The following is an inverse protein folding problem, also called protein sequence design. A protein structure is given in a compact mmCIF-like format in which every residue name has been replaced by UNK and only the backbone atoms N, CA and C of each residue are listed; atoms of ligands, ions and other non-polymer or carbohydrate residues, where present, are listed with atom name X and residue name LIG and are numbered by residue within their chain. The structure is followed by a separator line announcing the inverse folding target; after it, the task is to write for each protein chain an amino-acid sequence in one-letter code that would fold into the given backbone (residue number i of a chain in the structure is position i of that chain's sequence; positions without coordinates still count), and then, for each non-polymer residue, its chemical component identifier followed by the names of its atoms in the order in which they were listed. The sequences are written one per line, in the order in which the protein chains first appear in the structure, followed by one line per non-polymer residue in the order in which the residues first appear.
data_IF_743459319879
#
_entry.id   IF_743459319879
#
_cell.length_a   1.000
_cell.length_b   1.000
_cell.length_c   1.000
_cell.angle_alpha   90.00
_cell.angle_beta   90.00
_cell.angle_gamma   90.00
#
_symmetry.space_group_name_H-M   'P 1'
#
loop_
_entity.id
_entity.type
_entity.pdbx_description
1 polymer ?
#
# COMPACT_ATOMS: atom_id res chain seq x y z
N UNK A 1 20.92 -3.48 22.97
CA UNK A 1 21.23 -4.18 21.75
C UNK A 1 19.70 -4.47 21.03
N UNK A 2 18.93 -4.59 21.77
CA UNK A 2 17.49 -5.01 21.30
C UNK A 2 16.78 -4.18 20.64
N UNK A 3 17.06 -3.42 21.29
CA UNK A 3 16.33 -1.62 20.20
C UNK A 3 17.11 -1.99 18.91
N UNK A 4 18.30 -2.38 18.38
CA UNK A 4 19.15 -1.76 17.37
C UNK A 4 18.69 -3.11 16.61
N UNK A 5 18.75 -4.08 16.76
CA UNK A 5 18.12 -5.64 16.17
C UNK A 5 16.62 -5.29 15.69
N UNK A 6 15.65 -4.91 16.67
CA UNK A 6 14.07 -4.60 15.63
C UNK A 6 14.55 -3.25 15.08
N UNK A 7 15.48 -2.45 15.10
CA UNK A 7 15.14 -1.38 13.84
C UNK A 7 16.25 -1.95 12.82
N UNK A 8 17.00 -2.81 12.88
CA UNK A 8 17.49 -3.41 11.61
C UNK A 8 16.52 -4.15 11.01
N UNK A 9 15.86 -5.41 11.83
CA UNK A 9 15.04 -5.68 11.23
C UNK A 9 13.57 -5.05 10.87
N UNK A 10 13.45 -4.01 11.21
CA UNK A 10 12.73 -3.15 10.82
C UNK A 10 12.95 -2.86 8.77
N UNK A 11 14.23 -2.25 9.16
CA UNK A 11 14.81 -1.50 7.88
C UNK A 11 15.02 -2.94 6.67
N UNK A 12 14.87 -4.09 7.18
CA UNK A 12 15.29 -5.17 6.44
C UNK A 12 13.76 -5.70 5.83
N UNK A 13 12.87 -5.58 6.50
CA UNK A 13 11.35 -5.80 5.89
C UNK A 13 11.26 -4.45 5.19
N UNK A 14 11.18 -3.45 5.75
CA UNK A 14 10.79 -2.44 5.05
C UNK A 14 11.05 -2.89 3.72
N UNK A 15 12.56 -2.82 3.41
CA UNK A 15 13.39 -3.14 2.29
C UNK A 15 12.99 -3.91 1.39
N UNK A 16 12.74 -5.43 1.87
CA UNK A 16 13.01 -6.61 1.05
C UNK A 16 11.60 -6.54 0.96
N UNK A 17 10.16 -6.15 1.59
CA UNK A 17 8.65 -6.34 1.18
C UNK A 17 8.66 -4.96 -0.21
N UNK A 18 9.61 -4.14 0.00
CA UNK A 18 9.14 -3.13 -1.34
C UNK A 18 9.72 -3.78 -2.41
N UNK A 19 11.09 -4.59 -2.58
CA UNK A 19 11.60 -5.27 -3.75
C UNK A 19 10.56 -6.45 -4.00
N UNK A 20 9.85 -6.95 -3.41
CA UNK A 20 8.87 -8.41 -2.95
C UNK A 20 7.49 -6.94 -4.10
N UNK A 21 6.82 -6.50 -3.44
CA UNK A 21 6.17 -5.68 -4.01
C UNK A 21 6.39 -4.92 -4.96
N UNK A 22 7.39 -4.56 -5.59
CA UNK A 22 7.76 -3.89 -7.02
C UNK A 22 7.71 -4.94 -7.91
N UNK A 23 8.24 -6.27 -7.58
CA UNK A 23 8.11 -7.20 -8.53
C UNK A 23 6.80 -7.66 -8.88
N UNK A 24 6.17 -7.78 -7.54
CA UNK A 24 4.70 -8.32 -7.97
C UNK A 24 3.59 -7.59 -8.57
N UNK A 25 3.68 -5.92 -8.53
CA UNK A 25 3.17 -5.17 -9.47
C UNK A 25 3.54 -5.50 -10.57
N UNK A 26 5.15 -5.36 -10.98
CA UNK A 26 5.60 -5.18 -12.14
C UNK A 26 5.11 -6.68 -13.25
N UNK A 27 5.29 -7.62 -12.40
CA UNK A 27 4.09 -9.39 -13.40
C UNK A 27 2.54 -9.52 -12.99
N UNK A 28 2.40 -9.24 -12.39
CA UNK A 28 0.79 -9.59 -11.41
C UNK A 28 -0.16 -8.74 -11.40
N UNK A 29 -0.03 -7.31 -11.35
CA UNK A 29 -1.12 -6.42 -10.91
C UNK A 29 -1.30 -5.60 -12.21
N UNK A 30 -0.12 -4.43 -12.07
CA UNK A 30 -0.33 -3.28 -12.65
C UNK A 30 0.56 -3.17 -14.21
N UNK A 31 1.49 -4.47 -14.04
CA UNK A 31 2.24 -4.56 -15.63
C UNK A 31 2.99 -3.42 -15.89
N UNK A 32 3.43 -2.76 -14.79
CA UNK A 32 4.51 -1.46 -15.04
C UNK A 32 5.34 -1.30 -13.47
N UNK A 33 6.42 -0.34 -14.02
CA UNK A 33 7.55 -0.07 -12.83
C UNK A 33 6.75 1.10 -12.15
N UNK A 34 6.42 1.09 -11.28
CA UNK A 34 5.51 1.96 -10.02
C UNK A 34 6.06 1.63 -9.14
N UNK A 35 6.62 2.39 -8.61
CA UNK A 35 7.05 2.88 -6.84
C UNK A 35 6.16 2.38 -5.80
N UNK A 36 5.78 0.91 -5.15
CA UNK A 36 4.86 0.50 -4.27
C UNK A 36 4.83 1.42 -3.17
N UNK A 37 3.66 1.91 -2.64
CA UNK A 37 3.18 2.42 -1.79
C UNK A 37 3.46 3.70 -0.90
N UNK A 38 3.30 4.18 0.36
CA UNK A 38 3.07 5.75 0.24
C UNK A 38 4.06 6.27 0.23
N UNK A 39 5.28 6.12 0.75
CA UNK A 39 6.57 6.71 0.78
C UNK A 39 7.35 6.44 -0.66
N UNK A 40 7.70 7.56 -0.96
CA UNK A 40 8.76 7.85 -2.38
C UNK A 40 9.96 7.04 -2.52
N UNK A 41 10.77 6.55 -0.76
CA UNK A 41 11.81 5.51 -0.93
C UNK A 41 11.38 4.29 -1.25
N UNK A 42 12.40 3.30 -1.44
CA UNK A 42 12.36 1.79 -1.57
C UNK A 42 12.38 1.36 -0.22
N UNK A 43 11.41 1.70 0.43
CA UNK A 43 10.83 0.88 1.90
C UNK A 43 9.35 0.69 1.77
N UNK A 44 8.50 0.26 2.37
CA UNK A 44 7.80 -0.03 2.98
C UNK A 44 6.85 -0.43 4.47
N UNK A 45 6.46 0.60 5.28
CA UNK A 45 6.23 0.37 6.60
C UNK A 45 5.43 -0.85 7.26
N UNK A 46 4.63 -0.82 5.97
CA UNK A 46 3.80 -2.04 7.19
C UNK A 46 4.58 -3.61 6.66
N UNK A 47 4.96 -3.47 5.78
CA UNK A 47 6.13 -4.87 5.77
C UNK A 47 7.24 -4.83 7.06
N UNK A 48 7.80 -3.86 7.57
CA UNK A 48 8.23 -3.73 8.45
C UNK A 48 7.88 -4.08 9.49
N UNK A 49 6.83 -3.81 9.81
CA UNK A 49 6.02 -3.81 11.16
C UNK A 49 5.59 -5.40 11.14
N UNK A 50 5.41 -6.20 9.73
CA UNK A 50 5.11 -7.17 9.66
C UNK A 50 6.38 -7.67 10.48
N UNK A 51 7.55 -7.84 10.05
CA UNK A 51 8.74 -8.27 9.83
C UNK A 51 8.85 -8.30 11.57
N UNK A 52 8.45 -7.22 12.42
CA UNK A 52 8.67 -7.00 13.95
C UNK A 52 7.64 -7.84 14.47
N UNK A 53 6.10 -7.98 14.18
CA UNK A 53 5.55 -9.29 14.63
C UNK A 53 5.85 -10.41 14.46
N UNK A 54 6.35 -10.90 13.36
CA UNK A 54 7.21 -11.98 13.13
C UNK A 54 7.99 -12.19 13.94
N UNK A 55 8.80 -11.81 13.90
CA UNK A 55 9.81 -11.92 15.24
C UNK A 55 9.31 -12.15 16.34
N UNK A 56 8.90 -11.37 16.95
CA UNK A 56 8.51 -10.90 18.29
C UNK A 56 7.60 -12.07 18.60
N UNK A 57 6.75 -12.85 17.63
CA UNK A 57 5.69 -13.99 18.12
C UNK A 57 6.89 -15.24 18.00
N UNK A 58 7.94 -15.10 17.42
CA UNK A 58 8.76 -16.28 17.20
C UNK A 58 8.80 -16.68 18.90
N UNK A 59 9.21 -15.65 20.00
CA UNK A 59 9.86 -15.64 21.42
C UNK A 59 8.28 -16.56 22.10
N UNK A 60 7.37 -16.40 21.60
CA UNK A 60 6.56 -16.61 22.44
C UNK A 60 5.94 -18.66 22.41
N UNK A 61 6.20 -19.12 23.67
CA UNK A 61 6.46 -20.96 23.70
C UNK A 61 5.01 -21.26 22.99
N UNK A 62 4.95 -21.15 22.00
CA UNK A 62 4.01 -22.03 21.46
C UNK A 62 4.45 -22.83 20.17
N UNK A 63 4.06 -24.09 19.88
CA UNK A 63 4.11 -24.71 18.61
C UNK A 63 4.21 -24.25 17.40
N UNK A 64 5.14 -24.31 16.37
CA UNK A 64 5.03 -23.50 15.52
C UNK A 64 3.93 -23.43 14.27
N UNK A 65 3.22 -24.85 14.05
CA UNK A 65 1.52 -24.77 13.54
C UNK A 65 0.96 -23.45 14.33
N UNK A 66 1.05 -23.30 15.66
CA UNK A 66 0.12 -22.32 15.95
C UNK A 66 0.50 -21.19 16.09
N UNK A 67 1.73 -20.43 16.05
CA UNK A 67 2.17 -19.41 15.40
C UNK A 67 1.72 -18.81 14.60
N UNK A 68 2.10 -19.82 13.44
CA UNK A 68 1.63 -19.44 12.03
C UNK A 68 0.26 -19.00 11.77
N UNK A 69 -0.74 -19.70 12.66
CA UNK A 69 -2.31 -19.34 13.01
C UNK A 69 -1.99 -17.85 13.69
N UNK A 70 -1.85 -17.90 14.63
CA UNK A 70 -1.74 -16.76 15.53
C UNK A 70 -1.10 -15.37 14.08
N UNK A 71 0.27 -15.54 13.30
CA UNK A 71 0.53 -14.48 12.84
C UNK A 71 -0.11 -14.53 11.61
N UNK A 72 -0.82 -15.26 10.75
CA UNK A 72 -1.78 -14.90 10.03
C UNK A 72 -3.32 -14.12 10.57
N UNK A 73 -3.61 -14.04 11.46
CA UNK A 73 -4.48 -13.46 12.16
C UNK A 73 -4.07 -11.86 12.35
N UNK A 74 -2.59 -12.14 13.52
CA UNK A 74 -1.90 -10.60 13.00
C UNK A 74 -1.95 -10.27 11.92
N UNK A 75 -1.00 -10.36 10.85
CA UNK A 75 -0.73 -10.23 9.73
C UNK A 75 -1.80 -9.70 8.75
N UNK A 76 -2.81 -10.31 8.87
CA UNK A 76 -4.12 -9.51 8.46
C UNK A 76 -5.05 -8.59 9.07
N UNK A 77 -4.81 -8.73 10.53
CA UNK A 77 -5.24 -7.80 11.45
C UNK A 77 -4.45 -6.36 10.89
N UNK A 78 -3.16 -6.45 10.82
CA UNK A 78 -2.28 -5.08 10.18
C UNK A 78 -2.54 -4.64 9.27
N UNK A 79 -3.05 -5.13 7.89
CA UNK A 79 -3.16 -4.74 7.02
C UNK A 79 -4.27 -4.24 6.94
N UNK A 80 -5.36 -4.68 7.73
CA UNK A 80 -6.58 -4.26 8.02
C UNK A 80 -6.58 -2.99 8.56
N UNK A 81 -6.24 -2.44 9.60
CA UNK A 81 -5.78 -1.49 10.23
C UNK A 81 -5.23 0.21 9.47
N UNK A 82 -3.98 -0.86 8.83
CA UNK A 82 -3.45 0.10 7.58
C UNK A 82 -4.04 0.73 6.51
N UNK A 83 -4.96 -0.26 6.04
CA UNK A 83 -6.12 0.15 5.23
C UNK A 83 -6.68 1.01 5.76
N UNK A 84 -7.56 1.04 7.12
CA UNK A 84 -8.72 1.90 7.54
C UNK A 84 -8.06 2.95 7.95
N UNK A 85 -6.32 3.51 7.87
CA UNK A 85 -6.05 4.16 8.35
C UNK A 85 -5.93 5.11 7.33
N UNK A 86 -5.55 4.76 6.37
CA UNK A 86 -5.15 5.16 4.68
C UNK A 86 -6.38 5.84 4.35
N UNK A 87 -7.71 4.84 3.85
CA UNK A 87 -9.07 5.19 3.49
C UNK A 87 -9.39 6.35 4.45
N UNK A 88 -9.94 5.75 5.86
CA UNK A 88 -10.85 6.96 6.47
C UNK A 88 -9.98 8.17 7.22
N UNK A 89 -8.72 7.78 7.45
CA UNK A 89 -8.17 9.18 7.87
C UNK A 89 -7.29 10.08 7.36
N UNK A 90 -7.04 9.17 6.07
CA UNK A 90 -6.30 10.50 4.65
C UNK A 90 -7.10 10.61 3.25
N UNK A 91 -7.98 9.51 3.03
CA UNK A 91 -8.84 9.43 1.92
C UNK A 91 -8.07 9.07 1.07
N UNK A 92 -6.80 8.27 1.06
CA UNK A 92 -6.42 7.24 0.31
C UNK A 92 -6.39 5.73 0.22
N UNK A 93 -6.81 5.54 -1.00
CA UNK A 93 -6.81 3.83 -1.51
C UNK A 93 -4.77 3.31 -1.90
N UNK A 94 -4.34 2.69 -0.66
CA UNK A 94 -3.00 2.54 -1.31
C UNK A 94 -3.47 1.02 -2.32
N UNK A 95 -4.45 0.26 -2.02
CA UNK A 95 -4.29 -0.85 -2.77
C UNK A 95 -5.89 -0.89 -2.79
N UNK A 96 -7.03 -1.99 -3.64
CA UNK A 96 -8.45 -2.21 -3.78
C UNK A 96 -8.63 -3.65 -3.88
N UNK A 97 -9.07 -3.85 -3.09
CA UNK A 97 -9.85 -5.36 -3.23
C UNK A 97 -11.30 -5.64 -3.22
N UNK A 98 -11.61 -4.54 -3.62
CA UNK A 98 -13.29 -4.81 -4.04
C UNK A 98 -14.08 -5.61 -4.60
N UNK A 99 -13.11 -5.71 -5.98
CA UNK A 99 -13.64 -6.64 -7.36
C UNK A 99 -13.34 -8.36 -6.51
N UNK A 100 -12.05 -8.48 -5.57
CA UNK A 100 -11.82 -10.03 -4.94
C UNK A 100 -13.21 -10.47 -4.21
N UNK A 101 -13.61 -11.64 -4.18
CA UNK A 101 -14.52 -12.72 -3.61
C UNK A 101 -13.96 -12.63 -1.83
N UNK A 102 -14.99 -12.45 -1.10
CA UNK A 102 -15.07 -12.58 0.09
C UNK A 102 -14.31 -10.76 0.75
N UNK A 103 -14.13 -9.96 0.06
CA UNK A 103 -13.50 -8.74 0.62
C UNK A 103 -14.10 -8.18 1.68
N UNK A 104 -13.55 -7.54 3.04
CA UNK A 104 -14.39 -6.86 3.50
C UNK A 104 -13.79 -5.41 3.27
N UNK A 105 -14.61 -4.54 3.26
CA UNK A 105 -14.65 -2.89 2.48
C UNK A 105 -13.47 -3.01 1.53
N UNK A 106 -12.87 -3.66 0.72
CA UNK A 106 -12.26 -3.35 -0.16
C UNK A 106 -10.59 -3.96 0.36
N UNK A 107 -10.40 -3.94 1.62
CA UNK A 107 -8.94 -3.60 2.28
C UNK A 107 -8.84 -4.93 2.47
N UNK A 108 -9.07 -5.82 2.72
CA UNK A 108 -8.62 -7.44 3.34
C UNK A 108 -9.89 -8.11 1.69
N UNK A 109 -8.99 -9.23 1.89
CA UNK A 109 -10.01 -10.78 1.19
C UNK A 109 -9.04 -12.03 1.22
N UNK A 110 -9.63 -13.01 1.50
CA UNK A 110 -9.17 -14.48 1.44
C UNK A 110 -8.09 -14.65 1.19
N UNK A 111 -7.73 -14.43 -0.44
CA UNK A 111 -6.63 -14.64 -1.45
C UNK A 111 -5.68 -14.02 -0.54
N UNK A 112 -5.56 -12.62 0.10
CA UNK A 112 -4.27 -11.97 0.59
C UNK A 112 -3.79 -12.42 1.77
N UNK A 113 -4.68 -12.53 2.71
CA UNK A 113 -4.68 -13.54 4.01
C UNK A 113 -4.04 -14.43 4.07
N UNK A 114 -4.32 -15.38 2.96
CA UNK A 114 -3.69 -16.91 2.80
C UNK A 114 -2.24 -16.71 2.12
N UNK A 115 -2.12 -15.58 1.79
CA UNK A 115 -0.72 -15.16 0.99
C UNK A 115 -0.09 -14.58 2.39
N UNK A 116 -0.72 -14.01 3.42
CA UNK A 116 0.24 -13.68 4.78
C UNK A 116 0.34 -14.96 5.87
N UNK A 117 -0.63 -15.93 5.39
CA UNK A 117 -0.29 -16.92 5.95
C UNK A 117 0.79 -17.74 5.41
N UNK A 118 0.92 -17.87 4.44
CA UNK A 118 2.54 -18.09 3.54
C UNK A 118 3.69 -17.75 4.06
N UNK A 119 3.84 -16.49 3.79
CA UNK A 119 5.13 -15.75 4.41
C UNK A 119 5.18 -15.71 5.93
N UNK A 120 3.82 -16.20 6.63
CA UNK A 120 4.26 -16.33 7.94
C UNK A 120 5.07 -18.08 8.12
N UNK A 121 4.55 -18.85 7.58
CA UNK A 121 5.28 -20.21 7.65
C UNK A 121 6.37 -20.02 6.89
N UNK A 122 6.97 -19.40 6.00
CA UNK A 122 7.83 -19.34 5.52
C UNK A 122 8.17 -18.47 6.77
N UNK A 123 8.10 -17.68 7.32
CA UNK A 123 8.94 -16.87 8.00
C UNK A 123 9.30 -17.91 9.45
N UNK A 124 8.24 -18.61 9.98
CA UNK A 124 8.46 -19.33 11.21
C UNK A 124 9.66 -20.28 11.33
N UNK A 125 9.38 -20.95 9.61
CA UNK A 125 9.99 -22.42 9.69
C UNK A 125 11.62 -22.22 9.10
N UNK A 126 11.84 -21.19 8.14
CA UNK A 126 13.07 -21.10 7.11
C UNK A 126 13.66 -19.52 7.17
N UNK A 127 12.99 -18.38 7.72
CA UNK A 127 13.55 -16.96 7.60
C UNK A 127 14.17 -16.35 9.38
N UNK A 128 13.45 -17.25 10.39
CA UNK A 128 13.76 -16.65 11.68
C UNK A 128 15.04 -16.85 12.40
N UNK A 129 15.72 -17.84 12.15
CA UNK A 129 17.12 -17.98 12.63
C UNK A 129 18.09 -17.23 11.82
N UNK A 130 17.98 -17.77 10.62
CA UNK A 130 19.00 -16.75 10.28
C UNK A 130 18.80 -15.26 9.60
N UNK A 131 17.62 -14.16 10.15
CA UNK A 131 17.56 -12.91 10.35
C UNK A 131 17.46 -12.91 11.90
N UNK A 132 17.34 -13.46 12.73
CA UNK A 132 17.98 -13.23 14.15
C UNK A 132 19.43 -13.57 14.15
N UNK A 133 20.32 -14.56 13.41
CA UNK A 133 21.85 -14.47 13.48
C UNK A 133 22.35 -13.21 12.97
N UNK A 134 21.81 -12.61 11.96
CA UNK A 134 21.79 -11.34 10.91
C UNK A 134 21.41 -10.03 11.87
N UNK A 135 20.43 -10.29 12.58
CA UNK A 135 20.39 -9.11 13.38
C UNK A 135 20.88 -8.87 15.21
N UNK A 136 21.91 -10.37 14.87
CA UNK A 136 22.87 -10.12 16.28
C UNK A 136 24.07 -9.52 15.50
N UNK A 137 24.67 -10.36 14.54
CA UNK A 137 25.62 -9.91 13.86
C UNK A 137 25.80 -8.84 13.42
N UNK A 138 24.56 -7.96 13.29
CA UNK A 138 24.57 -6.14 12.63
C UNK A 138 24.73 -5.14 14.39
N UNK A 139 23.91 -5.89 15.34
CA UNK A 139 24.50 -5.11 16.31
C UNK A 139 25.72 -5.11 16.63
N UNK A 140 26.68 -6.28 16.66
CA UNK A 140 27.83 -5.98 16.80
C UNK A 140 28.75 -5.47 15.76
N UNK A 141 28.26 -4.66 14.87
CA UNK A 141 28.73 -4.18 13.63
C UNK A 141 28.60 -2.59 13.52
N UNK A 142 29.78 -1.93 13.95
CA UNK A 142 29.90 -0.48 13.81
C UNK A 142 29.50 -0.05 12.03
N UNK A 143 29.64 -0.82 11.72
CA UNK A 143 28.64 -0.18 9.67
C UNK A 143 27.39 -0.33 10.02
N UNK A 144 26.68 -1.17 10.21
CA UNK A 144 25.71 -1.70 10.44
C UNK A 144 24.81 -0.62 11.34
N UNK A 145 25.48 0.05 12.22
CA UNK A 145 24.81 0.87 12.51
C UNK A 145 24.48 2.33 12.36
N UNK A 146 25.76 2.50 11.42
CA UNK A 146 25.95 4.09 10.47
C UNK A 146 25.00 3.71 9.24
N UNK A 147 24.79 2.49 8.89
CA UNK A 147 23.81 1.92 7.45
C UNK A 147 22.52 1.95 8.31
N UNK A 148 21.86 1.68 9.18
CA UNK A 148 20.59 1.60 10.02
C UNK A 148 20.53 3.15 10.08
N UNK A 149 21.46 3.68 11.17
CA UNK A 149 21.20 5.35 11.07
C UNK A 149 21.03 6.51 10.09
N UNK A 150 21.63 5.92 8.98
CA UNK A 150 21.48 6.56 7.28
C UNK A 150 20.32 6.06 7.15
N UNK A 151 19.87 5.01 7.36
CA UNK A 151 18.22 4.33 6.46
C UNK A 151 17.06 5.08 7.43
N UNK A 152 17.33 4.94 8.74
CA UNK A 152 16.11 6.29 9.27
C UNK A 152 16.43 7.11 9.36
N UNK A 153 17.69 8.30 8.81
CA UNK A 153 17.21 9.78 8.37
C UNK A 153 16.58 9.85 7.66
N UNK A 154 16.98 8.80 6.51
CA UNK A 154 16.26 9.20 5.14
C UNK A 154 14.96 8.87 4.97
N UNK A 155 14.53 7.63 6.00
CA UNK A 155 13.30 7.12 5.80
C UNK A 155 12.52 8.52 6.82
N UNK A 156 12.99 8.99 8.03
CA UNK A 156 12.07 10.28 8.42
C UNK A 156 11.82 11.49 7.86
N UNK A 157 13.04 11.63 6.70
CA UNK A 157 12.89 12.59 5.95
C UNK A 157 11.89 12.67 5.12
N UNK A 158 11.84 11.15 4.10
CA UNK A 158 10.65 10.84 3.13
C UNK A 158 9.46 10.88 4.12
N UNK A 159 8.81 10.40 4.99
CA UNK A 159 7.88 10.08 5.90
C UNK A 159 7.07 11.79 5.93
N UNK A 160 8.00 12.69 6.47
CA UNK A 160 7.68 14.23 6.71
C UNK A 160 6.85 14.41 5.40
N UNK A 161 8.23 14.49 4.45
CA UNK A 161 7.36 14.53 2.90
C UNK A 161 5.99 14.04 2.49
N UNK A 162 6.14 13.00 2.74
CA UNK A 162 4.83 12.33 2.15
C UNK A 162 3.90 12.23 2.64
N UNK A 163 3.84 12.67 3.77
CA UNK A 163 2.75 13.29 5.04
C UNK A 163 2.26 14.85 4.21
N UNK A 164 3.05 15.42 4.21
CA UNK A 164 2.69 16.94 3.70
C UNK A 164 1.99 16.85 2.31
N UNK A 165 2.74 15.73 1.10
CA UNK A 165 1.64 15.60 -0.13
C UNK A 165 0.56 15.18 0.27
N UNK A 166 0.74 14.29 1.12
CA UNK A 166 -0.98 13.51 1.07
C UNK A 166 -0.98 14.41 1.68
N UNK A 167 -1.56 14.95 2.70
CA UNK A 167 -2.54 16.39 3.33
C UNK A 167 -2.86 16.96 2.25
N UNK A 168 -2.27 17.61 1.14
CA UNK A 168 -2.71 18.11 -0.03
C UNK A 168 -3.24 17.47 -0.62
N UNK A 169 -3.17 16.19 -0.96
CA UNK A 169 -4.14 14.95 -1.96
C UNK A 169 -5.17 14.78 -1.33
N UNK A 170 -5.16 14.73 0.23
CA UNK A 170 -6.28 14.94 0.84
C UNK A 170 -7.92 15.74 1.13
N UNK A 171 -7.00 17.56 1.14
CA UNK A 171 -7.50 18.55 0.87
C UNK A 171 -8.24 18.58 -0.28
N UNK A 172 -8.09 17.72 -1.62
CA UNK A 172 -8.22 18.24 -2.86
C UNK A 172 -9.39 16.80 -3.18
N UNK A 173 -9.03 16.03 -2.73
CA UNK A 173 -9.96 14.71 -2.33
C UNK A 173 -11.62 14.86 -1.44
N UNK A 174 -10.76 16.02 -0.75
CA UNK A 174 -12.36 15.91 0.29
C UNK A 174 -13.39 17.22 -0.50
N UNK A 175 -12.72 17.81 -1.74
CA UNK A 175 -14.10 18.22 -2.40
C UNK A 175 -14.46 17.71 -3.18
N UNK A 176 -14.20 16.48 -3.82
CA UNK A 176 -14.96 15.47 -4.35
C UNK A 176 -15.59 14.27 -3.96
N UNK A 177 -15.41 14.69 -1.82
CA UNK A 177 -15.97 13.38 -1.35
C UNK A 177 -16.31 11.92 -1.81
N UNK A 178 -14.76 11.44 -2.61
CA UNK A 178 -14.12 10.61 -2.34
C UNK A 178 -13.20 10.31 -2.19
N UNK A 179 -12.51 8.55 -1.81
CA UNK A 179 -10.97 8.35 -1.47
C UNK A 179 -10.27 8.24 -2.69
N UNK A 180 -9.14 8.83 -2.83
CA UNK A 180 -8.20 8.66 -4.21
C UNK A 180 -7.47 7.34 -4.71
N UNK A 181 -7.52 6.55 -5.61
CA UNK A 181 -6.15 5.83 -5.35
C UNK A 181 -4.91 6.67 -5.86
N UNK A 182 -4.15 5.96 -4.69
CA UNK A 182 -2.61 6.86 -4.76
C UNK A 182 -1.86 6.34 -5.83
N UNK A 183 -1.68 5.38 -6.32
CA UNK A 183 -1.11 4.47 -7.30
C UNK A 183 -1.55 4.76 -8.70
N UNK A 184 -2.97 4.59 -9.14
CA UNK A 184 -3.55 5.45 -9.82
C UNK A 184 -2.49 6.97 -10.22
N UNK A 185 -2.75 7.56 -9.21
CA UNK A 185 -2.25 9.26 -8.79
C UNK A 185 -0.79 9.51 -9.47
N UNK A 186 -0.31 8.10 -8.80
CA UNK A 186 1.37 7.43 -9.17
C UNK A 186 1.55 7.56 -10.36
N UNK A 187 0.80 6.77 -11.54
CA UNK A 187 1.00 6.39 -12.57
C UNK A 187 0.56 7.22 -13.49
N UNK A 188 -0.81 8.17 -13.24
CA UNK A 188 -0.93 9.15 -14.12
C UNK A 188 0.02 10.15 -14.01
N UNK A 189 0.63 10.94 -13.20
CA UNK A 189 1.63 11.53 -13.10
C UNK A 189 2.79 11.22 -14.01
N UNK A 190 3.42 10.09 -13.58
CA UNK A 190 4.22 9.41 -14.75
C UNK A 190 4.43 9.40 -15.78
N UNK A 191 2.99 9.38 -16.74
CA UNK A 191 2.50 9.22 -18.09
C UNK A 191 2.86 10.70 -18.69
N UNK A 192 2.00 10.98 -17.81
CA UNK A 192 2.08 13.06 -18.01
C UNK A 192 3.86 13.52 -18.18
N UNK A 193 4.37 12.93 -17.45
CA UNK A 193 6.03 13.55 -17.02
C UNK A 193 6.71 12.79 -18.32
N UNK A 194 6.49 11.50 -19.13
CA UNK A 194 7.25 11.20 -20.28
C UNK A 194 6.45 11.83 -21.39
N UNK A 195 5.37 12.50 -21.70
CA UNK A 195 4.89 12.90 -22.62
C UNK A 195 5.41 14.41 -22.35
N UNK A 196 5.74 15.05 -21.45
CA UNK A 196 6.50 16.59 -21.61
C UNK A 196 8.53 16.74 -21.23
N UNK A 197 8.50 15.29 -21.93
CA UNK A 197 10.36 15.06 -21.93
C UNK A 197 10.83 15.42 -20.64
N UNK A 198 9.98 15.51 -19.21
CA UNK A 198 10.69 15.92 -18.17
C UNK A 198 11.38 14.53 -17.69
N UNK A 199 12.48 14.95 -16.77
CA UNK A 199 13.77 13.69 -16.59
C UNK A 199 12.69 12.49 -15.64
N UNK A 200 12.25 11.27 -15.77
CA UNK A 200 11.78 10.65 -14.58
C UNK A 200 12.43 10.42 -13.45
N UNK A 201 11.80 11.18 -12.84
CA UNK A 201 11.52 10.95 -11.56
C UNK A 201 11.25 9.83 -10.45
N UNK A 202 11.58 8.06 -10.68
CA UNK A 202 11.11 7.19 -10.20
C UNK A 202 10.80 6.86 -8.34
N UNK A 203 11.73 7.71 -7.87
CA UNK A 203 11.68 7.72 -6.39
C UNK A 203 10.51 8.76 -5.50
N UNK A 204 10.75 9.91 -6.61
CA UNK A 204 9.99 11.31 -6.21
C UNK A 204 9.00 11.48 -7.26
N UNK A 205 7.70 10.57 -7.28
CA UNK A 205 6.43 10.86 -8.31
C UNK A 205 6.18 12.21 -8.28
N UNK A 206 6.34 13.31 -6.85
CA UNK A 206 5.22 14.23 -6.69
C UNK A 206 6.24 15.23 -6.64
N UNK A 207 7.43 15.32 -7.24
CA UNK A 207 8.45 16.67 -7.38
C UNK A 207 7.83 17.61 -8.18
N UNK A 208 7.37 18.73 -7.90
CA UNK A 208 7.04 19.58 -9.49
C UNK A 208 5.62 19.22 -9.79
N UNK A 209 4.91 18.32 -9.36
CA UNK A 209 3.67 17.75 -10.21
C UNK A 209 2.09 18.67 -9.40
N UNK A 210 1.44 19.14 -10.87
CA UNK A 210 0.47 19.77 -10.54
C UNK A 210 -0.90 19.17 -9.97
N UNK A 211 -0.70 18.73 -8.66
CA UNK A 211 -1.48 17.99 -7.85
C UNK A 211 -3.12 17.81 -8.06
N UNK A 212 -3.85 18.98 -7.83
CA UNK A 212 -4.31 19.29 -7.88
C UNK A 212 -5.70 19.10 -9.34
N UNK A 213 -4.81 19.02 -10.32
CA UNK A 213 -5.17 18.89 -11.78
C UNK A 213 -5.73 17.75 -11.77
N UNK A 214 -4.29 16.94 -11.50
CA UNK A 214 -4.19 15.25 -11.66
C UNK A 214 -5.29 14.99 -10.75
N UNK A 215 -5.22 15.17 -9.26
CA UNK A 215 -6.66 14.62 -8.96
C UNK A 215 -7.91 14.92 -9.66
N UNK A 216 -8.37 15.96 -10.00
CA UNK A 216 -9.28 16.19 -11.03
C UNK A 216 -9.42 15.40 -11.54
N UNK A 217 -8.91 15.33 -12.35
CA UNK A 217 -9.13 14.34 -13.97
C UNK A 217 -8.92 12.80 -13.42
N UNK A 218 -8.27 12.06 -12.42
CA UNK A 218 -8.32 10.96 -11.71
C UNK A 218 -9.94 10.61 -11.24
N UNK A 219 -10.41 11.80 -10.48
CA UNK A 219 -11.33 11.45 -10.10
C UNK A 219 -12.67 11.54 -11.40
N UNK A 220 -13.02 11.95 -12.17
CA UNK A 220 -13.40 12.35 -14.04
C UNK A 220 -13.55 11.24 -14.36
N UNK A 221 -12.51 10.34 -14.31
CA UNK A 221 -12.17 9.00 -15.03
C UNK A 221 -12.54 8.14 -14.27
N UNK A 222 -12.62 8.29 -12.99
CA UNK A 222 -13.36 7.35 -12.23
C UNK A 222 -15.17 7.40 -12.27
N UNK A 223 -15.40 8.29 -12.48
CA UNK A 223 -16.90 8.85 -12.14
C UNK A 223 -17.52 8.38 -13.66
N UNK A 224 -17.27 8.45 -14.85
CA UNK A 224 -17.39 8.02 -15.80
C UNK A 224 -17.04 6.68 -16.12
N UNK A 225 -16.58 5.83 -15.41
CA UNK A 225 -16.01 4.46 -15.37
C UNK A 225 -17.42 3.99 -14.54
N UNK A 226 -17.54 4.24 -13.31
CA UNK A 226 -18.96 4.37 -12.48
C UNK A 226 -20.11 4.24 -13.32
N UNK A 227 -20.17 5.55 -14.20
CA UNK A 227 -21.79 5.39 -14.86
C UNK A 227 -21.70 4.80 -15.90
N UNK A 228 -20.67 4.18 -16.56
CA UNK A 228 -20.84 3.20 -17.53
C UNK A 228 -20.73 1.52 -16.91
N UNK A 229 -20.67 1.42 -16.33
CA UNK A 229 -20.79 0.11 -14.76
C UNK A 229 -22.35 0.15 -14.43
N UNK A 230 -22.84 0.77 -14.42
CA UNK A 230 -24.34 1.30 -13.85
C UNK A 230 -25.12 2.32 -14.65
N UNK A 231 -25.26 1.64 -16.37
CA UNK A 231 -26.46 2.63 -16.62
C UNK A 231 -27.70 2.68 -16.44
N UNK A 232 -27.49 3.84 -15.72
CA UNK A 232 -29.23 4.87 -15.23
C UNK A 232 -30.20 4.04 -16.20
N UNK A 233 -31.00 3.22 -15.66
CA UNK A 233 -32.17 2.68 -15.44
C UNK A 233 -32.95 3.95 -16.37
N UNK A 234 -33.65 3.67 -17.88
CA UNK A 234 -34.02 5.22 -18.60
C UNK A 234 -35.68 5.06 -17.33
N UNK A 235 -35.94 6.19 -16.99
CA UNK A 235 -37.05 6.57 -17.24
C UNK A 235 -37.98 6.13 -17.89
N UNK A 236 -38.81 5.00 -17.87
CA UNK A 236 -39.84 4.75 -18.60
C UNK A 236 -40.44 5.45 -19.29
N UNK A 237 -40.88 5.26 -20.49
CA UNK A 237 -41.74 6.16 -21.11
C UNK A 237 -43.01 6.32 -20.68
N UNK A 238 -43.90 7.22 -19.96
CA UNK A 238 -45.13 7.79 -19.66
C UNK A 238 -45.62 7.59 -21.15
N UNK A 239 -46.34 6.35 -22.11
CA UNK A 239 -47.29 6.98 -22.85
C UNK A 239 -48.43 7.77 -22.85
N UNK A 240 -48.50 8.65 -23.72
CA UNK A 240 -49.36 9.87 -23.84
C UNK A 240 -50.66 8.61 -24.59
N UNK A 241 -51.81 8.28 -23.84
CA UNK A 241 -52.93 7.89 -24.34
C UNK A 241 -53.78 8.89 -24.88
N UNK A 242 -53.57 9.10 -26.12
CA UNK A 242 -54.68 9.71 -27.02
C UNK A 242 -56.12 9.39 -26.85
N UNK A 243 -56.57 10.21 -26.12
CA UNK A 243 -57.95 9.78 -26.09
C UNK A 243 -58.91 10.04 -27.33
N UNK A 244 -59.33 9.27 -28.08
CA UNK A 244 -60.68 9.12 -29.60
C UNK A 244 -61.69 9.22 -28.31
N UNK A 245 -62.30 10.54 -28.86
CA UNK A 245 -63.99 10.63 -28.84
C UNK A 245 -64.28 10.15 -29.77
N UNK A 246 -65.77 9.75 -29.56
CA UNK A 246 -66.62 9.64 -30.81
C UNK A 246 -67.79 8.89 -29.81
#
# INVERSE_FOLDING_TARGET
MIFFELAFLFMVGSVGGWVIELFFRRFFSMKKWINPGFLNGPYLPMYGLGTLLLYGACFIPLPRWALVLLLFVALTLLEYITGLIFVKGMKIRLWDYSRRWGNIQGIICPLFSLLWGLIAAAFVYLLFDPLHTAAQWAAGSVWMIFVVGAFYGVFIADLCVSFNVSLKVRKAAAQFKAAVHYEELKAELNERRKERQIRRRFLFPFAGAPLGDAVRELYGRYKDRLSESFPRRGKGSRGKKKGKKQ
#
